data_IF_056524224209
#
_entry.id   IF_056524224209
#
_cell.length_a   1.000
_cell.length_b   1.000
_cell.length_c   1.000
_cell.angle_alpha   90.00
_cell.angle_beta   90.00
_cell.angle_gamma   90.00
#
_symmetry.space_group_name_H-M   'P 1'
#
loop_
_entity.id
_entity.type
_entity.pdbx_description
1 polymer ?
#
# COMPACT_ATOMS: atom_id res chain seq x y z
N UNK A 1 -33.76 3.89 -11.09
CA UNK A 1 -34.49 4.96 -10.79
C UNK A 1 -34.83 5.71 -9.25
N UNK A 2 -34.81 6.14 -8.86
CA UNK A 2 -35.05 7.02 -7.56
C UNK A 2 -36.49 7.29 -7.75
N UNK A 3 -36.91 7.62 -8.00
CA UNK A 3 -38.84 8.61 -8.76
C UNK A 3 -39.65 7.07 -9.00
N UNK A 4 -39.32 5.94 -9.29
CA UNK A 4 -40.39 4.62 -9.58
C UNK A 4 -40.25 3.81 -8.05
N UNK A 5 -38.91 4.04 -7.34
CA UNK A 5 -38.78 3.93 -6.12
C UNK A 5 -39.73 4.61 -5.04
N UNK A 6 -39.63 6.08 -5.50
CA UNK A 6 -40.48 6.72 -4.27
C UNK A 6 -42.19 6.51 -4.34
N UNK A 7 -42.46 6.50 -5.85
CA UNK A 7 -44.00 5.99 -5.92
C UNK A 7 -44.03 4.80 -5.55
N UNK A 8 -43.79 3.84 -5.31
CA UNK A 8 -43.97 2.76 -5.06
C UNK A 8 -44.25 2.48 -3.63
N UNK A 9 -43.37 3.17 -2.73
CA UNK A 9 -43.01 3.06 -1.48
C UNK A 9 -43.93 4.00 -0.80
N UNK A 10 -44.78 5.38 -1.58
CA UNK A 10 -45.70 6.22 -1.18
C UNK A 10 -44.53 7.36 -0.23
N UNK A 11 -43.24 7.53 -0.21
CA UNK A 11 -42.53 8.27 0.20
C UNK A 11 -42.05 9.31 -0.32
N UNK A 12 -41.39 10.58 0.01
CA UNK A 12 -41.18 11.79 -0.88
C UNK A 12 -39.76 11.44 -0.88
N UNK A 13 -39.39 11.77 -2.54
CA UNK A 13 -37.99 11.60 -3.18
C UNK A 13 -36.50 11.68 -2.38
N UNK A 14 -37.10 12.40 -1.16
CA UNK A 14 -36.08 13.13 -0.62
C UNK A 14 -35.71 11.88 0.86
N UNK A 15 -36.85 11.52 1.22
CA UNK A 15 -36.59 10.46 2.31
C UNK A 15 -35.91 9.33 1.43
N UNK A 16 -36.54 9.01 0.54
CA UNK A 16 -35.76 7.40 -0.02
C UNK A 16 -33.98 8.00 -0.59
N UNK A 17 -34.01 8.98 -0.94
CA UNK A 17 -32.69 9.17 -1.01
C UNK A 17 -31.74 9.51 0.17
N UNK A 18 -32.32 9.75 0.99
CA UNK A 18 -31.99 9.96 2.50
C UNK A 18 -31.52 8.36 2.97
N UNK A 19 -32.44 7.41 2.95
CA UNK A 19 -32.27 6.07 2.97
C UNK A 19 -31.57 5.61 2.25
N UNK A 20 -31.00 5.63 0.96
CA UNK A 20 -29.81 5.25 -0.09
C UNK A 20 -28.77 5.60 0.20
N UNK A 21 -28.62 6.63 0.86
CA UNK A 21 -27.83 7.30 1.78
C UNK A 21 -26.97 6.69 2.45
N UNK A 22 -28.41 6.87 3.48
CA UNK A 22 -27.66 5.70 4.70
C UNK A 22 -27.41 5.06 4.58
N UNK A 23 -28.05 3.52 3.55
CA UNK A 23 -27.90 2.18 3.37
C UNK A 23 -26.55 1.61 2.34
N UNK A 24 -26.27 3.22 1.97
CA UNK A 24 -24.74 2.70 1.06
C UNK A 24 -23.76 3.37 2.19
N UNK A 25 -24.18 3.83 3.28
CA UNK A 25 -22.85 4.45 4.50
C UNK A 25 -23.17 2.83 5.40
N UNK A 26 -24.20 1.91 5.55
CA UNK A 26 -24.36 1.10 5.77
C UNK A 26 -24.05 -0.53 5.65
N UNK A 27 -23.39 -0.09 4.05
CA UNK A 27 -23.03 -1.08 3.27
C UNK A 27 -21.60 -0.87 2.99
N UNK A 28 -21.37 0.41 3.44
CA UNK A 28 -19.66 0.61 3.85
C UNK A 28 -19.09 -0.41 4.86
N UNK A 29 -18.14 -1.44 4.91
CA UNK A 29 -17.58 -1.98 6.17
C UNK A 29 -17.05 -1.55 6.70
N UNK A 30 -17.65 -1.42 8.45
CA UNK A 30 -17.19 -0.54 9.38
C UNK A 30 -15.93 -0.40 9.34
N UNK A 31 -14.80 0.48 9.87
CA UNK A 31 -13.35 0.99 9.70
C UNK A 31 -12.99 -0.13 10.07
N UNK A 32 -13.53 -0.45 11.86
CA UNK A 32 -13.05 -1.21 12.65
C UNK A 32 -12.83 -3.04 11.66
N UNK A 33 -13.65 -3.37 11.21
CA UNK A 33 -14.03 -4.32 10.15
C UNK A 33 -12.32 -4.14 9.57
N UNK A 34 -12.58 -3.14 8.57
CA UNK A 34 -11.03 -3.14 7.67
C UNK A 34 -9.85 -3.40 8.65
N UNK A 35 -10.36 -2.42 9.44
CA UNK A 35 -8.62 -2.75 10.49
C UNK A 35 -8.54 -3.77 10.92
N UNK A 36 -9.70 -4.76 11.37
CA UNK A 36 -9.23 -5.82 12.05
C UNK A 36 -8.99 -6.64 11.33
N UNK A 37 -8.85 -6.96 9.74
CA UNK A 37 -8.15 -7.77 8.22
C UNK A 37 -7.24 -7.07 7.93
N UNK A 38 -7.15 -5.87 8.28
CA UNK A 38 -6.08 -5.55 7.96
C UNK A 38 -4.67 -5.90 9.00
N UNK A 39 -5.48 -5.71 10.31
CA UNK A 39 -4.50 -6.62 11.62
C UNK A 39 -4.18 -8.17 11.16
N UNK A 40 -5.33 -8.53 11.58
CA UNK A 40 -5.10 -10.00 11.10
C UNK A 40 -3.97 -10.39 10.07
N UNK A 41 -3.72 -9.70 8.94
CA UNK A 41 -3.51 -9.78 7.69
C UNK A 41 -1.71 -9.94 8.04
N UNK A 42 -1.55 -8.58 8.66
CA UNK A 42 -0.15 -7.97 9.16
C UNK A 42 0.56 -9.24 10.00
N UNK A 43 -0.23 -9.21 11.48
CA UNK A 43 0.23 -10.41 11.99
C UNK A 43 0.81 -11.74 11.18
N UNK A 44 -0.43 -12.64 10.27
CA UNK A 44 0.02 -13.35 9.72
C UNK A 44 1.45 -13.27 8.64
N UNK A 45 1.40 -12.26 8.04
CA UNK A 45 2.49 -12.10 7.03
C UNK A 45 4.13 -11.98 7.88
N UNK A 46 3.71 -10.98 8.99
CA UNK A 46 4.88 -10.40 9.94
C UNK A 46 5.35 -12.33 10.43
N UNK A 47 4.79 -13.12 11.19
CA UNK A 47 4.94 -14.24 11.48
C UNK A 47 5.24 -15.20 10.70
N UNK A 48 4.79 -15.31 8.97
CA UNK A 48 5.58 -16.17 7.72
C UNK A 48 6.68 -15.58 7.58
N UNK A 49 7.14 -14.36 7.21
CA UNK A 49 8.02 -13.75 6.75
C UNK A 49 9.38 -14.51 8.29
N UNK A 50 8.74 -13.96 9.37
CA UNK A 50 10.10 -14.56 10.34
C UNK A 50 10.30 -15.77 10.28
N UNK A 51 9.46 -16.68 10.28
CA UNK A 51 9.46 -18.41 10.52
C UNK A 51 10.43 -18.81 9.66
N UNK A 52 10.16 -18.08 8.29
CA UNK A 52 10.54 -18.48 6.45
C UNK A 52 12.34 -18.12 7.00
N UNK A 53 12.36 -17.07 7.58
CA UNK A 53 14.03 -16.26 7.32
C UNK A 53 14.62 -17.51 8.45
N UNK A 54 14.09 -17.73 9.41
CA UNK A 54 14.34 -18.62 10.61
C UNK A 54 15.00 -20.27 10.20
N UNK A 55 13.99 -20.20 9.29
CA UNK A 55 13.96 -21.75 8.71
C UNK A 55 14.91 -22.30 7.70
N UNK A 56 15.14 -20.94 7.18
CA UNK A 56 16.61 -20.64 5.71
C UNK A 56 18.15 -20.79 6.87
N UNK A 57 17.97 -19.59 7.93
CA UNK A 57 18.94 -19.72 8.81
C UNK A 57 19.07 -20.66 9.29
N UNK A 58 18.64 -21.43 10.16
CA UNK A 58 19.08 -23.01 10.33
C UNK A 58 19.77 -23.92 9.10
N UNK A 59 19.26 -23.48 8.13
CA UNK A 59 19.62 -24.22 6.69
C UNK A 59 21.43 -24.15 6.50
N UNK A 60 21.81 -22.78 6.89
CA UNK A 60 23.07 -21.86 6.54
C UNK A 60 22.69 -21.19 5.59
N UNK A 61 22.25 -20.20 5.88
CA UNK A 61 22.46 -18.82 4.86
C UNK A 61 23.18 -18.76 3.84
N UNK A 62 24.51 -19.16 4.10
CA UNK A 62 25.84 -19.20 2.97
C UNK A 62 25.37 -20.34 2.40
N UNK A 63 24.68 -21.51 2.48
CA UNK A 63 24.55 -22.29 1.70
C UNK A 63 22.93 -22.40 0.30
N UNK A 64 22.42 -21.14 0.41
CA UNK A 64 21.27 -21.21 -0.42
C UNK A 64 21.40 -21.10 -1.74
N UNK A 65 22.67 -20.53 -1.99
CA UNK A 65 22.92 -20.33 -3.83
C UNK A 65 23.22 -21.83 -4.43
N UNK A 66 23.94 -22.51 -3.47
CA UNK A 66 24.83 -23.42 -4.70
C UNK A 66 24.56 -25.00 -3.87
N UNK A 67 23.48 -25.60 -3.09
CA UNK A 67 23.07 -27.13 -3.55
C UNK A 67 22.06 -27.66 -3.48
N UNK A 68 22.19 -28.72 -3.82
CA UNK A 68 20.97 -29.39 -4.29
C UNK A 68 20.49 -30.65 -3.71
N UNK A 69 21.52 -30.73 -2.45
CA UNK A 69 21.51 -31.95 -2.09
C UNK A 69 21.31 -32.35 -0.26
N UNK A 70 21.00 -31.12 0.81
CA UNK A 70 20.40 -31.35 1.97
C UNK A 70 18.92 -32.35 1.88
N UNK A 71 18.85 -32.84 2.52
CA UNK A 71 17.35 -33.34 3.48
C UNK A 71 16.46 -32.83 3.71
N UNK A 72 15.09 -32.62 2.73
CA UNK A 72 14.27 -31.76 3.17
C UNK A 72 13.63 -31.99 4.51
N UNK A 73 13.80 -31.41 5.14
CA UNK A 73 13.12 -30.90 6.56
C UNK A 73 11.44 -31.00 6.50
N UNK A 74 10.85 -32.04 7.26
CA UNK A 74 9.11 -32.20 7.09
C UNK A 74 8.82 -30.81 7.70
N UNK A 75 9.63 -30.26 8.11
CA UNK A 75 8.78 -28.60 8.93
C UNK A 75 8.48 -27.61 8.06
N UNK A 76 9.90 -27.85 6.32
CA UNK A 76 9.44 -26.60 5.41
C UNK A 76 8.03 -27.29 4.43
N UNK A 77 7.99 -29.01 4.73
CA UNK A 77 6.75 -29.19 4.05
C UNK A 77 5.29 -28.83 4.16
N UNK A 78 5.27 -28.64 6.16
CA UNK A 78 4.23 -28.06 6.52
C UNK A 78 3.98 -26.21 6.65
N UNK A 79 5.20 -25.76 6.69
CA UNK A 79 5.38 -24.65 6.24
C UNK A 79 4.82 -24.40 5.32
N UNK A 80 4.90 -24.95 4.10
CA UNK A 80 4.52 -24.83 2.43
C UNK A 80 2.93 -25.12 2.64
N UNK A 81 2.15 -25.75 2.90
CA UNK A 81 0.98 -26.56 3.16
C UNK A 81 0.11 -25.73 3.85
N UNK A 82 0.82 -25.04 5.27
CA UNK A 82 -0.05 -23.45 5.80
C UNK A 82 0.08 -22.46 4.87
N UNK A 83 1.04 -21.79 4.38
CA UNK A 83 1.09 -20.84 3.24
C UNK A 83 -0.26 -21.18 2.14
N UNK A 84 0.25 -22.16 1.41
CA UNK A 84 -1.07 -22.50 0.75
C UNK A 84 -2.54 -22.36 1.08
N UNK A 85 -2.97 -22.77 2.34
CA UNK A 85 -3.85 -22.47 3.04
C UNK A 85 -4.15 -21.17 2.88
N UNK A 86 -3.47 -20.37 3.61
CA UNK A 86 -3.60 -19.18 3.44
C UNK A 86 -4.34 -18.06 2.53
N UNK A 87 -3.40 -18.67 1.17
CA UNK A 87 -3.40 -18.17 -0.12
C UNK A 87 -4.92 -18.97 -0.86
N UNK A 88 -5.02 -19.80 -0.55
CA UNK A 88 -6.57 -20.32 -0.43
C UNK A 88 -7.76 -19.22 -0.07
N UNK A 89 -7.22 -19.55 1.22
CA UNK A 89 -8.29 -18.58 1.97
C UNK A 89 -8.41 -17.52 1.04
N UNK A 90 -7.41 -16.48 1.08
CA UNK A 90 -7.51 -15.03 0.32
C UNK A 90 -8.24 -15.13 -0.59
N UNK A 91 -8.07 -15.98 -1.80
CA UNK A 91 -8.59 -15.97 -3.21
C UNK A 91 -10.23 -16.49 -2.49
N UNK A 92 -10.71 -16.74 -1.92
CA UNK A 92 -11.91 -17.77 -1.26
C UNK A 92 -12.91 -15.88 -1.06
N UNK A 93 -12.09 -14.36 -0.01
CA UNK A 93 -12.27 -13.73 -0.01
C UNK A 93 -12.21 -12.42 -0.48
N UNK A 94 -11.27 -12.87 -1.80
CA UNK A 94 -11.34 -11.54 -2.42
C UNK A 94 -12.75 -11.13 -3.13
N UNK A 95 -14.00 -12.12 -3.71
CA UNK A 95 -14.32 -11.40 -4.66
C UNK A 95 -15.76 -10.91 -3.46
N UNK A 96 -15.45 -11.08 -1.85
CA UNK A 96 -16.18 -10.21 -0.99
C UNK A 96 -15.85 -8.78 -0.34
N UNK A 97 -14.11 -9.01 -0.97
CA UNK A 97 -13.97 -7.07 -0.96
C UNK A 97 -14.19 -6.56 -2.21
N UNK A 98 -14.47 -5.31 -1.65
CA UNK A 98 -14.53 -4.09 -2.33
C UNK A 98 -14.12 -4.06 -3.51
N UNK A 99 -14.82 -4.55 -4.56
CA UNK A 99 -13.93 -4.56 -6.31
C UNK A 99 -13.34 -2.76 -6.46
N UNK A 100 -11.97 -3.53 -6.25
CA UNK A 100 -10.72 -2.25 -6.70
C UNK A 100 -10.36 -2.18 -8.31
N UNK A 101 -9.93 -1.34 -8.54
CA UNK A 101 -9.45 -1.02 -10.47
C UNK A 101 -8.71 -2.25 -10.72
N UNK A 102 -7.86 -3.06 -9.75
CA UNK A 102 -6.43 -3.74 -9.94
C UNK A 102 -7.19 -5.48 -9.54
N UNK A 103 -8.67 -5.38 -9.51
CA UNK A 103 -8.87 -6.78 -8.87
C UNK A 103 -8.78 -7.58 -10.13
N UNK A 104 -8.62 -8.03 -11.34
CA UNK A 104 -8.23 -8.91 -12.33
C UNK A 104 -6.98 -9.44 -12.16
N UNK A 105 -5.92 -8.35 -12.00
CA UNK A 105 -4.71 -8.20 -11.79
C UNK A 105 -4.53 -9.01 -10.47
N UNK A 106 -5.05 -8.71 -9.17
CA UNK A 106 -4.72 -10.01 -8.17
C UNK A 106 -5.45 -10.89 -8.26
N UNK A 107 -6.52 -11.62 -8.71
CA UNK A 107 -6.96 -12.89 -8.84
C UNK A 107 -5.93 -13.65 -9.78
N UNK A 108 -5.95 -12.83 -10.86
CA UNK A 108 -4.81 -13.56 -12.19
C UNK A 108 -3.18 -13.63 -11.32
N UNK A 109 -3.03 -12.86 -10.27
CA UNK A 109 -1.78 -13.35 -9.58
C UNK A 109 -2.17 -14.58 -8.37
N UNK A 110 -3.42 -14.51 -7.90
CA UNK A 110 -3.26 -15.71 -7.08
C UNK A 110 -3.66 -16.98 -7.65
N UNK A 111 -4.01 -16.93 -8.36
CA UNK A 111 -4.33 -18.05 -9.34
C UNK A 111 -2.83 -18.58 -9.79
N UNK A 112 -2.06 -17.96 -10.25
CA UNK A 112 -0.88 -18.18 -10.82
C UNK A 112 0.49 -18.05 -9.49
N UNK A 113 0.13 -17.89 -8.38
CA UNK A 113 0.59 -17.98 -7.42
C UNK A 113 0.47 -19.72 -6.63
N UNK A 114 -0.98 -20.17 -6.46
CA UNK A 114 -1.27 -20.86 -6.13
C UNK A 114 -1.01 -22.10 -6.50
N UNK A 115 -1.18 -21.87 -8.01
CA UNK A 115 -0.72 -23.23 -9.38
C UNK A 115 0.52 -23.42 -9.30
N UNK A 116 1.69 -22.21 -9.41
CA UNK A 116 2.76 -22.45 -8.47
C UNK A 116 3.31 -23.41 -7.41
N UNK A 117 2.83 -22.62 -6.65
CA UNK A 117 3.25 -23.51 -4.83
C UNK A 117 2.21 -25.20 -5.06
N UNK A 118 1.63 -25.35 -5.56
CA UNK A 118 1.07 -26.56 -6.02
C UNK A 118 1.83 -27.23 -6.68
N UNK A 119 2.05 -26.84 -7.96
CA UNK A 119 3.13 -27.88 -8.86
C UNK A 119 4.21 -27.83 -8.40
N UNK A 120 5.04 -26.65 -7.92
CA UNK A 120 6.30 -27.01 -7.09
C UNK A 120 6.57 -27.77 -5.75
N UNK A 121 5.51 -28.39 -5.41
CA UNK A 121 5.34 -29.11 -4.09
C UNK A 121 5.22 -30.39 -4.79
N UNK A 122 4.54 -31.22 -5.79
CA UNK A 122 4.27 -31.93 -6.60
C UNK A 122 6.23 -32.49 -7.50
N UNK A 123 6.19 -31.33 -8.43
CA UNK A 123 8.02 -31.46 -8.37
C UNK A 123 9.22 -31.57 -7.20
N UNK A 124 8.49 -31.63 -6.21
CA UNK A 124 9.67 -31.14 -4.85
C UNK A 124 10.59 -30.50 -5.21
N UNK A 125 10.32 -29.03 -6.08
CA UNK A 125 10.68 -28.22 -5.95
C UNK A 125 10.32 -27.03 -4.53
N UNK A 126 10.34 -27.59 -3.33
CA UNK A 126 10.36 -26.88 -2.05
C UNK A 126 10.86 -25.58 -1.58
N UNK A 127 12.16 -25.78 -2.06
CA UNK A 127 13.16 -25.26 -1.73
C UNK A 127 13.41 -23.84 -2.59
N UNK A 128 13.06 -24.25 -3.84
CA UNK A 128 13.32 -22.88 -4.89
C UNK A 128 11.55 -22.01 -4.64
N UNK A 129 10.58 -22.86 -4.10
CA UNK A 129 9.32 -22.17 -3.79
C UNK A 129 9.37 -21.37 -2.28
N UNK A 130 9.97 -21.26 -1.26
CA UNK A 130 10.34 -20.78 0.00
C UNK A 130 10.94 -19.64 -0.49
N UNK A 131 12.19 -19.78 -1.11
CA UNK A 131 12.95 -18.70 -1.46
C UNK A 131 12.46 -17.53 -2.38
N UNK A 132 10.99 -18.00 -3.10
CA UNK A 132 10.18 -17.03 -4.03
C UNK A 132 8.99 -16.47 -2.87
N UNK A 133 8.62 -17.60 -2.10
CA UNK A 133 7.76 -17.05 -1.23
C UNK A 133 8.35 -15.94 -0.29
N UNK A 134 9.37 -16.39 0.27
CA UNK A 134 10.12 -15.65 1.49
C UNK A 134 10.38 -14.08 0.27
N UNK A 135 10.82 -14.36 -0.62
CA UNK A 135 10.73 -12.30 -1.37
C UNK A 135 9.68 -11.54 -1.42
N UNK A 136 8.86 -12.62 -2.01
CA UNK A 136 7.20 -11.88 -1.77
C UNK A 136 6.63 -11.62 -0.38
N UNK A 137 6.99 -11.93 0.61
CA UNK A 137 6.27 -11.95 1.90
C UNK A 137 7.08 -10.74 2.42
N UNK A 138 8.44 -10.26 2.02
CA UNK A 138 9.29 -9.26 2.51
C UNK A 138 8.68 -8.10 2.15
N UNK A 139 7.78 -7.77 1.62
CA UNK A 139 7.10 -6.34 1.12
C UNK A 139 5.94 -6.35 1.83
N UNK A 140 4.62 -7.63 2.20
CA UNK A 140 3.77 -7.44 2.11
C UNK A 140 3.27 -7.31 3.61
N UNK A 141 4.13 -7.71 4.44
CA UNK A 141 3.92 -7.18 6.13
C UNK A 141 3.87 -5.55 6.22
N UNK A 142 4.95 -5.12 5.44
CA UNK A 142 4.78 -3.43 5.30
C UNK A 142 3.67 -2.94 4.81
N UNK A 143 2.68 -3.12 4.24
CA UNK A 143 1.73 -2.86 3.22
C UNK A 143 0.96 -3.23 3.93
N UNK A 144 0.58 -3.92 4.50
CA UNK A 144 -0.51 -4.60 5.76
C UNK A 144 -0.14 -3.22 6.91
N UNK A 145 0.53 -3.66 7.49
CA UNK A 145 1.38 -2.55 8.70
C UNK A 145 1.15 -0.67 8.00
N UNK A 146 1.33 -0.23 6.88
CA UNK A 146 1.02 0.73 5.82
C UNK A 146 -0.53 1.26 5.98
N UNK A 147 -1.74 -0.17 5.89
CA UNK A 147 -3.07 0.44 5.84
C UNK A 147 -3.21 0.38 7.45
N UNK A 148 -3.11 -0.36 8.20
CA UNK A 148 -3.09 -0.38 9.70
C UNK A 148 -3.18 1.49 10.26
N UNK A 149 -1.81 1.72 9.49
CA UNK A 149 -1.48 3.12 10.10
C UNK A 149 -2.08 4.05 9.41
N UNK A 150 -2.65 3.84 8.59
CA UNK A 150 -3.28 4.69 7.97
C UNK A 150 -4.55 4.80 8.88
N UNK A 151 -5.48 4.00 8.75
CA UNK A 151 -6.58 3.38 10.02
C UNK A 151 -6.60 4.11 11.24
N UNK A 152 -5.41 4.45 11.60
CA UNK A 152 -4.76 4.99 13.21
C UNK A 152 -5.21 6.69 12.96
N UNK A 153 -4.75 7.09 11.81
CA UNK A 153 -5.04 8.28 11.17
C UNK A 153 -3.30 9.21 11.65
N UNK A 154 -2.19 8.26 11.68
CA UNK A 154 -0.77 8.52 11.77
C UNK A 154 -0.01 8.80 10.39
N UNK A 155 -0.68 10.16 9.39
CA UNK A 155 -0.02 10.07 8.24
C UNK A 155 1.55 10.11 8.29
N UNK A 156 2.13 10.64 9.39
CA UNK A 156 3.89 10.75 8.76
C UNK A 156 4.35 9.44 8.96
N UNK A 157 3.94 8.55 10.13
CA UNK A 157 4.56 7.58 9.50
C UNK A 157 4.28 6.44 8.86
N UNK A 158 2.63 6.80 8.22
CA UNK A 158 2.26 6.18 7.22
C UNK A 158 2.95 6.12 5.56
N UNK A 159 3.60 7.88 5.80
CA UNK A 159 3.67 7.73 4.40
C UNK A 159 5.14 7.11 4.47
N UNK A 160 5.86 7.60 5.68
CA UNK A 160 7.31 7.04 5.92
C UNK A 160 7.50 5.27 5.82
N UNK A 161 6.73 5.01 6.59
CA UNK A 161 6.33 3.16 5.71
C UNK A 161 6.45 3.01 4.25
N UNK A 162 5.12 3.69 3.64
CA UNK A 162 5.17 3.63 2.43
C UNK A 162 5.90 3.72 1.59
N UNK A 163 6.88 4.68 1.43
CA UNK A 163 8.11 4.50 0.96
C UNK A 163 9.08 3.47 1.47
N UNK A 164 9.28 2.78 2.95
CA UNK A 164 10.17 1.81 2.71
C UNK A 164 9.61 0.79 2.32
N UNK A 165 8.25 0.25 2.37
CA UNK A 165 7.59 -1.02 1.54
C UNK A 165 8.21 -0.32 -0.03
N UNK A 166 8.01 0.67 -0.79
CA UNK A 166 7.75 1.28 -2.29
C UNK A 166 9.58 0.56 -2.19
N UNK A 167 10.77 0.73 -1.67
CA UNK A 167 12.09 0.35 -1.49
C UNK A 167 11.99 -0.84 -1.98
N UNK A 168 11.40 -1.88 -0.78
CA UNK A 168 11.48 -3.19 -0.33
C UNK A 168 11.08 -4.15 -1.27
N UNK A 169 9.70 -3.48 -2.22
CA UNK A 169 8.72 -4.01 -2.82
C UNK A 169 9.30 -4.60 -4.21
N UNK A 170 9.88 -3.28 -4.68
CA UNK A 170 11.43 -3.18 -6.09
C UNK A 170 12.46 -4.06 -5.77
N UNK A 171 12.86 -3.64 -4.90
CA UNK A 171 14.48 -4.48 -4.78
C UNK A 171 14.04 -6.13 -4.77
N UNK A 172 13.05 -6.67 -3.95
CA UNK A 172 12.41 -7.75 -3.57
C UNK A 172 12.43 -8.50 -5.40
N UNK A 173 11.17 -7.47 -5.98
CA UNK A 173 10.59 -8.50 -7.12
C UNK A 173 11.14 -8.52 -8.38
N UNK A 174 11.80 -6.83 -8.57
CA UNK A 174 12.39 -6.61 -9.90
C UNK A 174 14.30 -6.99 -9.95
N UNK A 175 14.53 -7.46 -8.40
CA UNK A 175 15.83 -7.53 -8.73
C UNK A 175 16.17 -9.36 -7.90
N UNK A 176 15.61 -9.13 -7.07
CA UNK A 176 16.35 -10.51 -6.23
C UNK A 176 15.37 -11.94 -6.63
N UNK A 177 14.06 -11.88 -6.55
CA UNK A 177 13.30 -12.75 -7.40
C UNK A 177 13.69 -13.05 -9.50
N UNK A 178 13.77 -11.46 -9.94
CA UNK A 178 14.16 -12.44 -11.42
C UNK A 178 15.78 -13.08 -11.15
N UNK A 179 16.77 -12.77 -10.41
CA UNK A 179 18.00 -13.71 -10.52
C UNK A 179 17.58 -14.81 -10.18
N UNK A 180 17.03 -15.28 -8.93
CA UNK A 180 16.32 -16.37 -8.21
C UNK A 180 16.01 -17.27 -9.62
N UNK A 181 14.75 -16.75 -10.45
CA UNK A 181 14.50 -17.26 -11.63
C UNK A 181 14.91 -17.58 -12.80
N UNK A 182 16.22 -16.10 -12.79
CA UNK A 182 17.30 -16.88 -13.79
C UNK A 182 18.00 -17.94 -13.07
N UNK A 183 18.43 -17.85 -12.10
CA UNK A 183 19.52 -18.89 -11.49
C UNK A 183 18.90 -20.61 -11.89
N UNK A 184 17.31 -20.45 -11.70
CA UNK A 184 16.30 -21.92 -12.24
C UNK A 184 16.54 -21.75 -13.06
N UNK A 185 16.25 -20.92 -14.26
CA UNK A 185 16.16 -21.65 -15.90
C UNK A 185 17.43 -21.84 -16.55
N UNK A 186 18.50 -21.27 -16.05
CA UNK A 186 19.55 -22.02 -16.47
C UNK A 186 20.11 -23.44 -15.81
N UNK A 187 20.08 -23.85 -14.48
CA UNK A 187 20.28 -24.68 -13.76
C UNK A 187 19.55 -25.90 -14.18
N UNK A 188 18.11 -25.90 -14.65
CA UNK A 188 17.34 -26.92 -14.72
C UNK A 188 16.51 -26.96 -16.08
N UNK A 189 17.03 -26.26 -17.28
CA UNK A 189 16.64 -26.18 -18.40
C UNK A 189 15.73 -27.59 -18.96
N UNK A 190 16.80 -28.97 -18.08
CA UNK A 190 16.48 -29.86 -18.76
C UNK A 190 15.00 -30.16 -19.10
N UNK A 191 14.68 -30.17 -20.46
CA UNK A 191 13.12 -30.63 -20.99
C UNK A 191 12.45 -31.75 -20.36
N UNK A 192 11.18 -30.75 -19.84
CA UNK A 192 9.87 -31.65 -19.46
C UNK A 192 8.80 -30.59 -19.83
N UNK A 193 7.69 -31.04 -19.84
CA UNK A 193 6.22 -30.28 -19.60
C UNK A 193 6.39 -29.23 -18.56
N UNK A 194 6.52 -30.14 -17.20
CA UNK A 194 6.37 -29.38 -16.27
C UNK A 194 7.25 -27.96 -15.81
N UNK A 195 8.53 -27.99 -16.27
CA UNK A 195 9.86 -27.06 -16.51
C UNK A 195 8.93 -25.57 -17.28
N UNK A 196 8.28 -26.17 -18.26
CA UNK A 196 7.32 -24.85 -19.37
C UNK A 196 6.80 -24.59 -18.19
N UNK A 197 5.64 -25.23 -17.98
CA UNK A 197 4.14 -24.63 -17.19
C UNK A 197 4.95 -23.93 -16.10
N UNK A 198 5.98 -24.19 -15.30
CA UNK A 198 6.06 -23.44 -14.04
C UNK A 198 6.97 -22.54 -14.46
N UNK A 199 7.79 -22.00 -15.69
CA UNK A 199 8.96 -20.96 -16.14
C UNK A 199 7.34 -19.96 -16.97
N UNK A 200 6.66 -20.55 -17.33
CA UNK A 200 5.20 -19.52 -17.66
C UNK A 200 4.61 -18.81 -16.52
N UNK A 201 4.58 -19.69 -15.21
CA UNK A 201 3.56 -18.98 -14.59
C UNK A 201 4.69 -17.95 -13.78
N UNK A 202 5.74 -18.09 -14.02
CA UNK A 202 7.36 -17.28 -13.19
C UNK A 202 7.28 -15.81 -14.14
N UNK A 203 7.14 -16.21 -15.92
CA UNK A 203 6.77 -15.23 -16.51
C UNK A 203 5.39 -14.45 -16.11
N UNK A 204 4.17 -15.09 -16.31
CA UNK A 204 2.88 -13.86 -15.67
C UNK A 204 3.42 -13.31 -14.74
N UNK A 205 3.86 -14.09 -13.12
CA UNK A 205 4.16 -13.08 -11.86
C UNK A 205 5.05 -11.84 -12.44
N UNK A 206 5.64 -12.02 -13.13
CA UNK A 206 7.06 -11.03 -12.98
C UNK A 206 6.37 -10.17 -14.03
N UNK A 207 5.63 -10.14 -15.12
CA UNK A 207 4.33 -9.14 -15.53
C UNK A 207 4.03 -8.83 -14.69
N UNK A 208 3.33 -8.75 -13.90
CA UNK A 208 2.38 -8.26 -12.78
C UNK A 208 2.86 -7.51 -11.91
N UNK A 209 4.04 -7.74 -11.14
CA UNK A 209 5.01 -7.32 -10.56
C UNK A 209 5.85 -6.10 -10.77
N UNK A 210 5.92 -6.08 -12.31
CA UNK A 210 6.06 -5.03 -12.65
C UNK A 210 5.04 -3.68 -13.22
N UNK A 211 3.87 -4.42 -13.53
CA UNK A 211 2.65 -3.46 -13.19
C UNK A 211 2.28 -2.63 -12.01
N UNK A 212 2.68 -3.51 -11.05
CA UNK A 212 2.65 -2.98 -9.58
C UNK A 212 3.41 -2.26 -9.19
N UNK A 213 4.62 -2.42 -9.45
CA UNK A 213 6.04 -1.57 -9.69
C UNK A 213 5.80 -0.25 -9.94
N UNK A 214 4.88 -0.52 -11.46
CA UNK A 214 4.75 0.72 -11.98
C UNK A 214 3.48 2.38 -10.79
N UNK A 215 2.39 1.19 -10.47
CA UNK A 215 1.76 1.84 -9.36
C UNK A 215 2.25 2.63 -8.51
N UNK A 216 2.88 1.48 -7.81
CA UNK A 216 3.78 1.88 -6.36
C UNK A 216 4.47 2.92 -6.59
N UNK A 217 5.16 3.34 -7.78
CA UNK A 217 6.29 4.35 -7.88
C UNK A 217 5.22 6.09 -8.49
N UNK A 218 4.58 5.46 -9.16
CA UNK A 218 3.32 6.48 -9.67
C UNK A 218 2.99 7.33 -8.22
N UNK A 219 2.68 6.54 -6.83
CA UNK A 219 2.25 6.93 -5.83
C UNK A 219 2.63 7.53 -4.77
N UNK A 220 4.58 7.28 -5.17
CA UNK A 220 5.75 7.31 -4.21
C UNK A 220 6.18 9.04 -4.43
N UNK A 221 6.21 9.54 -6.21
CA UNK A 221 6.23 10.46 -6.27
C UNK A 221 5.52 11.79 -6.62
N UNK A 222 4.21 10.85 -6.32
CA UNK A 222 3.06 12.26 -5.72
C UNK A 222 3.33 12.53 -4.56
N UNK A 223 3.68 11.34 -3.37
CA UNK A 223 3.86 11.81 -2.39
C UNK A 223 5.02 12.74 -1.95
N UNK A 224 6.18 12.32 -2.63
CA UNK A 224 7.22 13.26 -2.82
C UNK A 224 6.61 14.57 -3.32
N UNK A 225 6.32 14.94 -4.16
CA UNK A 225 5.91 16.01 -4.69
C UNK A 225 5.29 16.75 -4.44
N UNK A 226 3.92 16.35 -3.65
CA UNK A 226 3.39 16.74 -2.86
C UNK A 226 3.74 17.34 -1.02
N UNK A 227 4.93 16.59 -0.90
CA UNK A 227 5.74 17.02 0.18
C UNK A 227 6.11 17.98 0.06
N UNK A 228 7.06 17.75 -1.58
CA UNK A 228 7.84 19.57 -1.74
C UNK A 228 7.63 20.45 -2.07
N UNK A 229 6.22 20.55 -2.63
CA UNK A 229 5.33 21.55 -2.34
C UNK A 229 4.90 22.37 -1.18
N UNK A 230 4.37 21.12 -0.06
CA UNK A 230 4.03 21.76 1.05
C UNK A 230 5.42 22.02 1.55
N UNK A 231 6.63 22.13 1.84
CA UNK A 231 7.49 22.32 2.48
C UNK A 231 7.90 23.44 1.98
N UNK A 232 7.90 24.06 0.36
CA UNK A 232 8.28 25.49 -0.19
C UNK A 232 7.39 25.88 0.16
N UNK A 233 5.91 25.76 -0.09
CA UNK A 233 4.85 26.78 1.23
C UNK A 233 5.08 27.31 2.48
N UNK A 234 5.15 26.58 2.90
CA UNK A 234 5.41 26.42 5.02
C UNK A 234 7.22 27.23 4.66
N UNK A 235 8.09 26.86 4.09
CA UNK A 235 9.09 27.93 3.92
C UNK A 235 8.97 28.95 3.58
N UNK A 236 8.36 29.21 2.53
CA UNK A 236 7.84 30.69 1.84
C UNK A 236 7.07 31.70 3.34
N UNK A 237 5.78 31.13 3.87
CA UNK A 237 5.37 31.41 5.00
C UNK A 237 6.21 31.69 6.21
N UNK A 238 6.78 30.82 6.44
CA UNK A 238 7.97 31.27 7.53
C UNK A 238 8.94 32.35 7.36
N UNK A 239 9.39 32.45 5.86
CA UNK A 239 10.63 33.50 5.59
C UNK A 239 9.54 34.80 5.19
N UNK A 240 8.15 34.72 4.65
CA UNK A 240 6.99 35.89 5.05
C UNK A 240 6.83 36.19 6.59
N UNK A 241 7.10 35.26 7.49
CA UNK A 241 6.64 35.67 8.87
C UNK A 241 7.85 36.52 9.44
N UNK A 242 8.80 35.97 9.12
CA UNK A 242 10.51 36.39 9.62
C UNK A 242 10.80 37.82 8.99
N UNK A 243 9.92 38.24 7.69
CA UNK A 243 10.41 39.44 7.00
C UNK A 243 9.55 40.19 7.20
N UNK A 244 8.24 40.24 7.73
CA UNK A 244 7.37 40.89 8.57
C UNK A 244 7.30 41.35 9.65
N UNK A 245 8.01 40.72 10.94
CA UNK A 245 8.77 40.63 12.31
C UNK A 245 9.61 41.47 11.76
N UNK A 246 11.06 41.87 10.76
CA UNK A 246 11.74 42.46 10.74
C UNK A 246 11.52 43.86 10.27
N UNK A 247 10.63 44.17 9.23
CA UNK A 247 9.56 45.01 9.22
C UNK A 247 8.79 45.55 9.93
N UNK A 248 8.31 45.69 10.78
CA UNK A 248 7.75 45.88 12.22
C UNK A 248 8.56 46.10 12.74
N UNK A 249 9.49 45.82 13.50
CA UNK A 249 10.51 46.36 13.87
C UNK A 249 11.13 47.03 13.56
N UNK A 250 11.36 47.08 12.65
CA UNK A 250 11.90 48.52 11.77
C UNK A 250 10.65 49.93 12.01
N UNK A 251 9.57 49.62 11.53
CA UNK A 251 8.75 50.65 12.13
C UNK A 251 8.52 51.03 13.23
N UNK A 252 8.32 49.80 13.81
CA UNK A 252 8.58 50.37 15.64
C UNK A 252 9.88 51.37 16.15
N UNK A 253 10.93 51.00 15.88
CA UNK A 253 12.25 51.59 15.73
C UNK A 253 12.16 53.47 15.20
N UNK A 254 11.31 53.41 14.15
CA UNK A 254 11.05 55.07 13.27
C UNK A 254 9.54 55.61 14.05
N UNK A 255 8.82 54.82 14.75
CA UNK A 255 7.86 55.66 15.25
C UNK A 255 7.87 55.79 16.68
N UNK A 256 8.57 56.61 17.24
CA UNK A 256 8.99 57.48 18.27
C UNK A 256 8.41 58.64 18.32
N UNK A 257 7.07 58.87 18.41
CA UNK A 257 6.31 59.81 18.62
C UNK A 257 4.94 60.09 17.65
N UNK A 258 4.03 60.24 17.99
CA UNK A 258 2.53 60.50 17.32
C UNK A 258 1.61 59.15 17.64
N UNK A 259 0.51 60.12 18.19
CA UNK A 259 -0.82 59.83 18.49
C UNK A 259 -1.66 58.82 17.88
N UNK A 260 -3.17 58.17 18.17
CA UNK A 260 -3.69 56.94 17.94
C UNK A 260 -5.01 57.95 17.32
N UNK A 261 -5.12 57.31 16.19
CA UNK A 261 -6.98 57.03 15.63
C UNK A 261 -5.96 56.96 13.40
N UNK A 262 -6.65 55.89 13.43
CA UNK A 262 -6.87 55.60 12.15
C UNK A 262 -7.06 54.01 11.81
N UNK A 263 -7.81 54.02 10.59
CA UNK A 263 -8.78 52.30 9.96
C UNK A 263 -8.36 51.35 9.56
N UNK A 264 -7.48 51.04 9.82
CA UNK A 264 -6.34 50.52 9.33
C UNK A 264 -6.94 48.74 10.28
N UNK A 265 -7.54 48.43 11.04
CA UNK A 265 -8.24 47.76 11.69
C UNK A 265 -9.27 46.55 10.53
N UNK A 266 -10.03 46.92 9.82
CA UNK A 266 -10.33 46.37 8.87
C UNK A 266 -10.01 45.75 7.58
N UNK A 267 -8.38 46.41 7.24
CA UNK A 267 -7.74 45.73 6.17
C UNK A 267 -7.22 44.14 6.53
N UNK A 268 -6.93 44.41 7.98
CA UNK A 268 -6.80 43.04 8.67
C UNK A 268 -7.32 41.87 8.63
N UNK A 269 -8.79 42.33 8.63
CA UNK A 269 -10.01 40.94 8.65
C UNK A 269 -10.46 40.70 7.58
N UNK A 270 -10.41 41.49 6.57
CA UNK A 270 -10.30 41.12 5.32
C UNK A 270 -9.58 40.05 4.76
N UNK A 271 -8.17 40.46 5.07
CA UNK A 271 -7.36 39.26 4.82
C UNK A 271 -7.05 38.05 4.92
N UNK A 272 -7.78 37.66 6.62
CA UNK A 272 -7.49 36.90 7.43
C UNK A 272 -8.99 35.96 7.08
N UNK A 273 -9.83 36.91 6.22
CA UNK A 273 -10.98 35.56 5.42
C UNK A 273 -10.67 35.50 4.60
N UNK A 274 -9.89 35.91 3.48
CA UNK A 274 -9.63 35.17 2.61
C UNK A 274 -8.74 34.29 2.08
N UNK A 275 -7.80 34.20 3.37
CA UNK A 275 -7.00 32.96 3.90
C UNK A 275 -7.59 31.74 4.15
N UNK A 276 -8.75 31.92 4.88
CA UNK A 276 -9.54 30.51 5.33
C UNK A 276 -10.19 30.40 4.37
N UNK A 277 -10.61 30.97 2.55
CA UNK A 277 -11.66 30.78 1.73
C UNK A 277 -10.55 29.67 0.58
N UNK A 278 -9.34 30.43 0.95
CA UNK A 278 -8.24 29.17 0.19
C UNK A 278 -8.00 27.67 0.66
N UNK A 279 -7.90 27.93 2.04
CA UNK A 279 -7.61 26.30 2.85
C UNK A 279 -9.14 25.30 2.43
N UNK A 280 -10.37 26.12 2.96
CA UNK A 280 -11.64 25.55 2.54
C UNK A 280 -11.81 24.72 0.66
N UNK A 281 -11.16 25.42 -0.05
CA UNK A 281 -10.83 25.25 -1.81
C UNK A 281 -10.37 23.87 -1.69
N UNK A 282 -8.73 24.27 -0.99
CA UNK A 282 -7.38 23.27 -1.25
C UNK A 282 -8.16 21.64 -0.38
N UNK A 283 -8.94 21.78 0.01
CA UNK A 283 -9.41 20.44 0.75
C UNK A 283 -10.83 19.84 0.00
N UNK A 284 -11.24 20.71 -1.09
CA UNK A 284 -12.61 19.95 -1.54
C UNK A 284 -11.98 19.53 -2.86
N UNK A 285 -10.81 19.90 -3.30
CA UNK A 285 -9.86 19.06 -4.63
C UNK A 285 -9.56 17.95 -4.07
N UNK A 286 -8.81 17.52 -3.03
CA UNK A 286 -8.23 16.38 -2.79
C UNK A 286 -9.46 15.09 -2.45
N UNK A 287 -10.81 15.34 -2.31
CA UNK A 287 -11.91 14.62 -1.85
C UNK A 287 -12.36 14.45 -3.16
N UNK A 288 -11.97 14.87 -4.30
CA UNK A 288 -12.87 14.52 -5.29
C UNK A 288 -11.85 12.84 -6.21
#
# INVERSE_FOLDING_TARGET
>A
DLISVAKQSGLPVRTVQTWFRHRRAQDHPRLTKRFCEASWRFTFYFTSFFSGVTLLYDQGLSCCLLFVSQPLLPALGWFYLLELSFYCSLVVTLPFDVKRKDFKEQIIHHIATITLIFVSYCANLIRLGVMIMLVHDASDYLLELAKVLHYMKWKRVCEAVFIVFAVVFISSRLVIFPLITYHYYVTKFEMFFLSCLINAFLVILQLLHIFWSYLILRMTFGVILYGAVRKIFFSSMTTRSSMVLHTCKERVGKKGAAQPNSPRTSELKSRAEGCMDIQQTATKIVRG
#
